data_IF_060521402346
#
_entry.id   IF_060521402346
#
_cell.length_a   1.000
_cell.length_b   1.000
_cell.length_c   1.000
_cell.angle_alpha   90.00
_cell.angle_beta   90.00
_cell.angle_gamma   90.00
#
_symmetry.space_group_name_H-M   'P 1'
#
loop_
_entity.id
_entity.type
_entity.pdbx_description
1 polymer ?
#
# COMPACT_ATOMS: atom_id res chain seq x y z
N UNK A 1 -10.42 0.71 21.83
CA UNK A 1 -11.13 -0.16 21.05
C UNK A 1 -11.66 1.30 19.61
N UNK A 2 -10.52 1.87 19.37
CA UNK A 2 -10.33 2.70 18.04
C UNK A 2 -11.41 2.15 17.15
N UNK A 3 -12.63 2.85 16.80
CA UNK A 3 -13.57 2.36 15.79
C UNK A 3 -13.02 3.17 14.39
N UNK A 4 -12.62 2.52 13.69
CA UNK A 4 -12.19 2.72 11.97
C UNK A 4 -13.38 2.99 11.16
N UNK A 5 -14.33 4.69 11.59
CA UNK A 5 -15.01 5.03 10.76
C UNK A 5 -14.70 4.53 9.26
N UNK A 6 -15.45 3.39 8.66
CA UNK A 6 -15.70 3.57 6.78
C UNK A 6 -16.62 4.44 6.90
N UNK A 7 -15.95 5.23 6.26
CA UNK A 7 -17.23 6.66 5.67
C UNK A 7 -17.27 6.06 4.15
N UNK A 8 -18.55 5.14 4.12
CA UNK A 8 -19.08 4.63 2.86
C UNK A 8 -19.25 5.71 1.89
N UNK A 9 -18.59 6.80 1.15
CA UNK A 9 -18.60 7.76 0.19
C UNK A 9 -18.92 6.49 -0.82
N UNK A 10 -20.10 5.84 -1.27
CA UNK A 10 -21.17 5.46 -2.24
C UNK A 10 -20.78 5.86 -3.41
N UNK A 11 -19.67 6.86 -4.74
CA UNK A 11 -19.51 7.01 -5.68
C UNK A 11 -20.55 6.17 -6.14
N UNK A 12 -21.61 6.52 -6.84
CA UNK A 12 -22.58 5.45 -7.88
C UNK A 12 -21.86 4.61 -8.74
N UNK A 13 -22.65 3.63 -9.05
CA UNK A 13 -21.99 2.86 -9.85
C UNK A 13 -20.63 1.79 -10.08
N UNK A 14 -19.66 2.17 -9.70
CA UNK A 14 -18.62 1.93 -9.51
C UNK A 14 -17.40 1.64 -8.68
N UNK A 15 -18.18 1.21 -7.57
CA UNK A 15 -18.06 1.26 -5.86
C UNK A 15 -16.66 1.12 -5.53
N UNK A 16 -16.00 2.34 -5.30
CA UNK A 16 -14.86 2.90 -4.66
C UNK A 16 -15.23 3.40 -3.26
N UNK A 17 -14.33 1.89 -2.36
CA UNK A 17 -14.49 2.41 -1.03
C UNK A 17 -13.59 3.34 -0.40
N UNK A 18 -13.47 4.15 0.68
CA UNK A 18 -12.56 4.97 1.10
C UNK A 18 -12.92 4.00 2.65
N UNK A 19 -11.22 4.36 3.42
CA UNK A 19 -11.10 3.70 4.19
C UNK A 19 -9.90 4.87 5.25
N UNK A 20 -10.32 5.42 6.86
CA UNK A 20 -9.51 5.88 7.13
C UNK A 20 -8.61 5.51 8.30
N UNK A 21 -7.14 5.98 8.73
CA UNK A 21 -6.14 5.34 8.99
C UNK A 21 -5.54 6.48 9.47
N UNK A 22 -4.99 5.99 11.30
CA UNK A 22 -4.32 6.61 11.96
C UNK A 22 -2.93 6.07 11.91
N UNK A 23 -1.79 7.19 11.38
CA UNK A 23 -0.28 7.31 11.06
C UNK A 23 0.32 7.39 12.00
N UNK A 24 1.55 7.48 12.28
CA UNK A 24 2.96 7.81 13.53
C UNK A 24 2.35 9.60 13.26
N UNK A 25 2.63 10.33 14.42
CA UNK A 25 2.97 11.60 14.06
C UNK A 25 1.39 11.94 13.75
N UNK A 26 0.40 12.63 14.87
CA UNK A 26 -0.50 13.26 14.83
C UNK A 26 -1.00 13.05 13.41
N UNK A 27 -0.89 12.32 12.30
CA UNK A 27 -1.10 12.44 10.73
C UNK A 27 -2.11 11.43 10.32
N UNK A 28 -3.10 11.71 9.85
CA UNK A 28 -4.50 10.62 9.09
C UNK A 28 -4.03 10.49 7.44
N UNK A 29 -4.24 9.00 7.44
CA UNK A 29 -3.97 8.91 5.52
C UNK A 29 -5.78 8.27 5.65
N UNK A 30 -5.80 8.89 4.55
CA UNK A 30 -7.07 8.08 3.83
C UNK A 30 -6.80 7.00 2.48
N UNK A 31 -7.34 6.26 2.54
CA UNK A 31 -7.23 5.06 1.48
C UNK A 31 -7.84 4.88 0.89
N UNK A 32 -7.78 4.71 -0.71
CA UNK A 32 -9.05 4.79 -1.47
C UNK A 32 -9.05 3.23 -2.54
N UNK A 33 -10.23 2.73 -2.00
CA UNK A 33 -10.02 1.60 -2.91
C UNK A 33 -10.62 1.77 -3.89
N UNK A 34 -9.99 1.75 -5.16
CA UNK A 34 -10.32 1.35 -6.83
C UNK A 34 -10.62 0.01 -7.21
N UNK A 35 -11.47 0.12 -8.00
CA UNK A 35 -11.99 -1.45 -8.90
C UNK A 35 -10.69 -1.91 -9.39
N UNK A 36 -9.76 -3.07 -9.48
CA UNK A 36 -8.98 -3.58 -10.38
C UNK A 36 -9.15 -2.89 -11.73
N UNK A 37 -10.40 -3.03 -12.56
CA UNK A 37 -10.50 -2.64 -13.58
C UNK A 37 -10.41 -1.06 -13.74
N UNK A 38 -10.69 0.22 -13.25
CA UNK A 38 -10.42 1.34 -13.34
C UNK A 38 -8.41 1.45 -12.56
N UNK A 39 -7.49 0.77 -12.49
CA UNK A 39 -6.62 1.02 -12.00
C UNK A 39 -5.85 1.29 -12.81
N UNK A 40 -5.61 1.48 -14.13
CA UNK A 40 -5.00 2.53 -14.93
C UNK A 40 -5.27 3.62 -15.73
N UNK A 41 -6.81 3.95 -15.55
CA UNK A 41 -7.42 5.24 -15.84
C UNK A 41 -7.02 6.00 -14.20
N UNK A 42 -7.10 5.54 -13.29
CA UNK A 42 -6.53 6.22 -12.04
C UNK A 42 -5.11 6.34 -11.98
N UNK A 43 -4.41 5.76 -12.27
CA UNK A 43 -2.82 6.17 -12.32
C UNK A 43 -2.32 6.90 -13.34
N UNK A 44 -3.21 7.29 -14.73
CA UNK A 44 -3.22 8.61 -15.31
C UNK A 44 -3.23 9.81 -14.78
N UNK A 45 -4.29 10.05 -13.83
CA UNK A 45 -5.06 11.06 -12.73
C UNK A 45 -4.44 11.48 -11.70
N UNK A 46 -4.10 10.60 -10.98
CA UNK A 46 -3.43 9.96 -9.62
C UNK A 46 -2.78 11.90 -9.27
N UNK A 47 -1.42 12.13 -9.82
CA UNK A 47 -1.24 13.07 -9.56
C UNK A 47 -2.21 14.38 -9.19
N UNK A 48 -2.98 14.69 -10.02
CA UNK A 48 -3.87 15.65 -9.66
C UNK A 48 -4.42 15.25 -8.78
N UNK A 49 -5.51 14.27 -9.01
CA UNK A 49 -6.65 13.70 -7.92
C UNK A 49 -5.81 13.83 -5.94
N UNK A 50 -4.40 13.38 -6.43
CA UNK A 50 -4.08 13.32 -4.86
C UNK A 50 -4.13 14.92 -4.33
N UNK A 51 -3.51 16.02 -5.39
CA UNK A 51 -3.21 17.26 -4.77
C UNK A 51 -4.86 17.82 -4.71
N UNK A 52 -5.54 17.42 -5.53
CA UNK A 52 -6.69 18.47 -5.05
C UNK A 52 -7.48 17.75 -4.04
N UNK A 53 -7.64 16.63 -3.75
CA UNK A 53 -8.07 15.77 -2.58
C UNK A 53 -7.03 16.29 -1.27
N UNK A 54 -5.89 16.41 -1.52
CA UNK A 54 -5.08 16.75 -0.27
C UNK A 54 -5.65 18.30 0.48
N UNK A 55 -5.85 18.98 -0.69
CA UNK A 55 -5.96 20.48 -0.43
C UNK A 55 -7.70 20.64 -0.02
N UNK A 56 -8.50 20.16 -0.71
CA UNK A 56 -9.81 19.71 0.05
C UNK A 56 -10.03 19.24 1.40
N UNK A 57 -9.11 18.43 2.16
CA UNK A 57 -8.92 17.45 3.06
C UNK A 57 -7.72 18.75 3.94
N UNK A 58 -7.47 19.57 4.09
CA UNK A 58 -6.68 21.00 4.42
C UNK A 58 -7.71 21.84 5.14
N UNK A 59 -8.70 22.04 4.69
CA UNK A 59 -10.02 23.01 4.97
C UNK A 59 -11.22 22.34 5.85
N UNK A 60 -10.14 20.79 6.75
CA UNK A 60 -11.32 20.30 7.65
C UNK A 60 -10.98 20.43 8.63
N UNK A 61 -11.01 21.68 9.66
CA UNK A 61 -10.17 21.75 11.06
C UNK A 61 -10.18 20.61 11.89
N UNK A 62 -8.92 19.81 12.28
CA UNK A 62 -8.44 19.09 13.32
C UNK A 62 -7.69 18.17 12.99
N UNK A 63 -7.22 17.99 11.97
CA UNK A 63 -5.87 17.39 11.95
C UNK A 63 -5.25 18.03 10.58
N UNK A 64 -3.85 18.43 10.43
CA UNK A 64 -2.96 19.59 9.95
C UNK A 64 -2.51 18.87 8.40
N UNK A 65 -2.46 17.39 8.43
CA UNK A 65 -1.63 16.86 7.10
C UNK A 65 -3.18 15.49 7.04
N UNK A 66 -3.58 15.73 5.68
CA UNK A 66 -4.10 14.43 5.63
C UNK A 66 -3.23 13.87 3.86
N UNK A 67 -2.62 12.45 4.16
CA UNK A 67 -1.93 11.56 3.31
C UNK A 67 -3.26 11.20 2.45
N UNK A 68 -3.16 10.98 1.30
CA UNK A 68 -4.47 10.54 0.16
C UNK A 68 -3.55 9.21 -0.59
N UNK A 69 -3.67 8.27 -0.24
CA UNK A 69 -3.24 6.76 -1.02
C UNK A 69 -4.66 6.14 -1.38
N UNK A 70 -4.16 6.05 -3.13
CA UNK A 70 -4.82 4.95 -3.77
C UNK A 70 -4.47 3.45 -3.99
N UNK A 71 -5.42 2.81 -3.77
CA UNK A 71 -4.85 1.32 -3.99
C UNK A 71 -6.05 0.66 -4.53
N UNK A 72 -5.76 -0.21 -5.36
CA UNK A 72 -6.48 -1.35 -6.15
C UNK A 72 -7.46 -2.40 -4.99
N UNK A 73 -8.09 -2.35 -5.31
CA UNK A 73 -8.93 -3.59 -4.41
C UNK A 73 -8.29 -4.81 -5.39
N UNK A 74 -7.70 -5.65 -4.70
CA UNK A 74 -7.44 -6.48 -5.08
C UNK A 74 -8.18 -8.12 -4.18
N UNK A 75 -9.00 -9.39 -4.87
CA UNK A 75 -9.36 -10.23 -4.00
C UNK A 75 -8.41 -11.68 -4.09
N UNK A 76 -7.91 -11.78 -3.30
CA UNK A 76 -7.34 -13.34 -3.16
C UNK A 76 -7.92 -14.26 -2.89
N UNK A 77 -7.61 -15.92 -3.61
CA UNK A 77 -8.58 -16.79 -3.32
C UNK A 77 -7.50 -17.68 -2.62
N UNK A 78 -8.28 -18.56 -2.00
CA UNK A 78 -7.21 -19.69 -1.65
C UNK A 78 -6.53 -20.49 -2.16
N UNK A 79 -5.70 -21.30 -2.07
CA UNK A 79 -5.46 -22.45 -2.77
C UNK A 79 -6.37 -23.54 -3.10
N UNK A 80 -6.43 -24.27 -4.09
CA UNK A 80 -7.13 -25.19 -4.36
C UNK A 80 -7.17 -26.34 -3.31
N UNK A 81 -7.82 -27.10 -2.49
CA UNK A 81 -7.74 -28.48 -2.04
C UNK A 81 -7.19 -29.27 -3.08
N UNK A 82 -6.09 -30.68 -2.44
CA UNK A 82 -5.79 -31.18 -3.28
C UNK A 82 -6.83 -32.06 -3.85
N UNK A 83 -6.93 -32.34 -4.92
CA UNK A 83 -8.38 -32.81 -5.60
C UNK A 83 -9.47 -31.99 -6.13
N UNK A 84 -9.57 -31.16 -6.38
CA UNK A 84 -10.36 -30.03 -6.74
C UNK A 84 -9.21 -29.88 -8.72
N UNK A 85 -10.55 -29.43 -9.34
CA UNK A 85 -9.99 -29.54 -10.72
C UNK A 85 -10.22 -28.03 -11.05
N UNK A 86 -10.33 -26.75 -10.10
CA UNK A 86 -10.54 -25.23 -10.42
C UNK A 86 -8.99 -25.27 -10.06
N UNK A 87 -7.93 -24.43 -11.26
CA UNK A 87 -6.87 -23.97 -10.72
C UNK A 87 -6.94 -22.41 -10.83
N UNK A 88 -5.82 -21.79 -9.60
CA UNK A 88 -6.23 -20.70 -9.24
C UNK A 88 -5.29 -19.70 -10.00
N UNK A 89 -5.68 -18.80 -10.94
CA UNK A 89 -5.05 -17.80 -11.57
C UNK A 89 -3.96 -17.21 -10.43
N UNK A 90 -2.79 -16.97 -11.60
CA UNK A 90 -1.87 -16.43 -10.16
C UNK A 90 -1.69 -14.91 -10.39
N UNK A 91 -2.47 -14.34 -10.78
CA UNK A 91 -2.85 -12.89 -10.65
C UNK A 91 -3.64 -12.74 -8.71
N UNK A 92 -4.27 -13.86 -8.59
CA UNK A 92 -4.52 -13.75 -7.54
C UNK A 92 -4.08 -14.58 -5.63
N UNK A 93 -2.79 -14.49 -6.39
CA UNK A 93 -2.18 -15.54 -5.89
C UNK A 93 -2.01 -14.17 -4.08
N UNK A 94 -1.58 -14.68 -2.96
CA UNK A 94 -0.86 -14.04 -2.11
C UNK A 94 0.10 -12.89 -1.98
N UNK A 95 1.10 -13.69 -2.86
CA UNK A 95 2.42 -12.65 -3.25
C UNK A 95 2.15 -11.48 -4.56
N UNK A 96 1.44 -12.56 -5.72
CA UNK A 96 1.17 -11.31 -6.60
C UNK A 96 0.24 -10.28 -6.25
N UNK A 97 -0.55 -10.34 -5.05
CA UNK A 97 -1.54 -9.35 -4.43
C UNK A 97 -1.02 -8.16 -3.60
N UNK A 98 -0.18 -8.75 -2.62
CA UNK A 98 0.83 -7.98 -1.96
C UNK A 98 2.15 -6.81 -2.98
N UNK A 99 2.66 -7.95 -3.68
CA UNK A 99 3.14 -6.93 -4.83
C UNK A 99 2.92 -5.84 -5.58
N UNK A 100 1.51 -6.22 -6.24
CA UNK A 100 0.32 -5.40 -6.79
C UNK A 100 -0.18 -4.21 -5.67
N UNK A 101 -0.27 -4.41 -4.38
CA UNK A 101 -0.22 -3.30 -3.90
C UNK A 101 0.62 -2.49 -3.63
N UNK A 102 2.08 -2.54 -3.23
CA UNK A 102 2.83 -1.67 -3.12
C UNK A 102 3.23 -1.28 -4.63
N UNK A 103 2.95 -1.81 -5.54
CA UNK A 103 3.09 -0.88 -6.92
C UNK A 103 2.22 0.62 -6.95
N UNK A 104 0.95 -0.15 -6.36
CA UNK A 104 0.14 1.15 -6.37
C UNK A 104 0.23 2.23 -4.76
N UNK A 105 0.37 1.99 -3.56
CA UNK A 105 0.66 2.59 -2.89
C UNK A 105 1.87 3.53 -3.00
N UNK A 106 3.05 3.19 -3.60
CA UNK A 106 4.18 4.31 -4.01
C UNK A 106 4.32 4.87 -5.21
N UNK A 107 3.28 4.69 -5.96
CA UNK A 107 2.92 5.75 -7.39
C UNK A 107 2.72 7.23 -7.07
N UNK A 108 3.26 8.09 -7.37
CA UNK A 108 4.30 8.29 -8.58
C UNK A 108 5.15 7.14 -8.80
N UNK A 109 6.48 7.41 -7.81
CA UNK A 109 7.12 6.28 -7.68
C UNK A 109 7.80 5.02 -7.98
N UNK A 110 8.61 4.60 -9.17
CA UNK A 110 8.97 3.25 -9.42
C UNK A 110 9.84 2.80 -8.19
N UNK A 111 9.24 1.46 -8.40
CA UNK A 111 10.35 0.17 -7.03
C UNK A 111 11.48 0.01 -8.14
N UNK A 112 12.54 0.27 -7.69
CA UNK A 112 13.86 0.05 -8.29
C UNK A 112 14.31 -1.44 -7.92
N UNK A 113 14.41 -1.87 -6.64
CA UNK A 113 14.45 -3.41 -6.28
C UNK A 113 13.69 -3.27 -4.99
N UNK A 114 14.07 -4.69 -4.88
CA UNK A 114 12.72 -5.45 -3.30
C UNK A 114 14.14 -6.09 -3.38
N UNK A 115 14.63 -6.25 -1.82
CA UNK A 115 15.39 -6.67 -0.97
C UNK A 115 14.45 -7.46 -0.17
N UNK A 116 14.75 -8.55 0.48
CA UNK A 116 14.38 -9.28 1.55
C UNK A 116 15.54 -9.57 2.64
N UNK A 117 15.56 -8.87 3.45
CA UNK A 117 16.93 -9.46 4.98
C UNK A 117 16.07 -10.33 5.59
N UNK A 118 16.75 -11.42 5.57
CA UNK A 118 16.55 -12.13 6.96
C UNK A 118 17.45 -12.01 8.00
N UNK A 119 17.07 -12.53 9.29
CA UNK A 119 18.13 -12.06 10.26
C UNK A 119 18.33 -13.61 10.89
N UNK A 120 19.15 -13.54 11.00
CA UNK A 120 20.49 -15.43 11.20
C UNK A 120 19.60 -15.90 12.89
N UNK A 121 18.56 -15.22 13.13
CA UNK A 121 18.31 -15.71 14.31
C UNK A 121 16.87 -16.58 14.25
N UNK A 122 16.56 -17.29 13.22
CA UNK A 122 16.12 -18.06 12.56
C UNK A 122 14.13 -18.10 13.02
N UNK A 123 13.82 -17.06 13.31
CA UNK A 123 12.51 -16.53 13.79
C UNK A 123 11.35 -16.83 12.16
N UNK A 124 11.93 -18.28 11.59
CA UNK A 124 10.80 -19.00 11.42
C UNK A 124 9.57 -19.14 11.85
N UNK A 125 8.88 -18.81 12.12
CA UNK A 125 6.93 -19.13 12.24
C UNK A 125 7.14 -19.73 11.14
N UNK A 126 7.55 -20.84 10.62
CA UNK A 126 6.98 -21.59 9.70
C UNK A 126 5.80 -22.51 10.19
N UNK A 127 4.89 -21.65 10.04
CA UNK A 127 3.63 -23.01 10.29
C UNK A 127 2.21 -21.81 9.77
N UNK A 128 1.89 -22.04 8.08
CA UNK A 128 0.91 -21.36 7.68
C UNK A 128 0.53 -20.31 7.79
N UNK A 129 0.79 -19.40 7.98
CA UNK A 129 0.30 -17.90 7.87
C UNK A 129 1.80 -16.88 7.80
N UNK A 130 1.17 -16.12 7.72
CA UNK A 130 2.54 -14.26 7.29
C UNK A 130 3.12 -13.98 8.60
N UNK A 131 4.42 -14.30 8.67
CA UNK A 131 5.62 -13.14 9.07
C UNK A 131 6.46 -13.65 8.86
N UNK A 132 7.50 -12.62 7.79
CA UNK A 132 8.50 -11.92 7.96
C UNK A 132 8.40 -11.21 8.95
N UNK A 133 9.10 -11.37 10.29
CA UNK A 133 9.83 -10.50 11.03
C UNK A 133 10.96 -9.60 10.38
N UNK A 134 11.21 -9.21 9.48
CA UNK A 134 12.43 -8.90 9.14
C UNK A 134 11.86 -8.02 7.98
N UNK A 135 11.92 -6.10 8.02
CA UNK A 135 11.40 -5.38 7.15
C UNK A 135 12.04 -5.80 5.83
N UNK A 136 11.05 -6.02 4.66
CA UNK A 136 11.15 -5.90 3.75
C UNK A 136 11.54 -4.26 2.93
N UNK A 137 12.89 -4.46 2.24
CA UNK A 137 13.47 -3.25 2.04
C UNK A 137 13.33 -2.69 0.27
N UNK A 138 12.68 -1.66 0.22
CA UNK A 138 11.91 -1.41 -0.47
C UNK A 138 12.89 -0.40 -1.84
N UNK A 139 13.72 -0.05 -2.78
CA UNK A 139 14.88 0.82 -2.90
C UNK A 139 13.97 1.48 -4.10
N UNK A 140 13.38 2.92 -3.75
CA UNK A 140 12.77 3.58 -4.98
C UNK A 140 13.85 4.49 -5.54
N UNK A 141 13.08 5.20 -6.49
CA UNK A 141 13.89 6.32 -7.51
C UNK A 141 14.42 7.16 -6.95
N UNK A 142 16.05 7.82 -6.67
CA UNK A 142 15.95 9.13 -6.15
C UNK A 142 15.73 9.85 -6.98
N UNK A 143 14.71 10.02 -7.88
CA UNK A 143 14.52 10.86 -8.77
C UNK A 143 12.90 11.81 -8.37
N UNK A 144 12.19 11.01 -7.73
CA UNK A 144 10.91 11.75 -7.07
C UNK A 144 11.24 11.78 -5.97
N UNK A 145 12.17 11.83 -5.39
CA UNK A 145 12.50 11.28 -3.83
C UNK A 145 11.80 12.93 -2.74
N UNK A 146 12.36 14.05 -3.59
CA UNK A 146 11.61 15.29 -3.07
C UNK A 146 10.51 15.26 -2.86
N UNK A 147 9.09 14.61 -3.63
CA UNK A 147 8.06 14.44 -3.04
C UNK A 147 7.35 12.97 -2.07
N UNK A 148 8.53 11.91 -2.38
CA UNK A 148 7.60 10.66 -1.71
C UNK A 148 8.45 10.71 -0.40
N UNK A 149 9.20 11.26 -0.10
CA UNK A 149 9.72 11.75 1.45
C UNK A 149 9.18 11.88 2.66
N UNK A 150 8.05 12.93 2.44
CA UNK A 150 6.86 12.83 3.53
C UNK A 150 5.78 12.16 3.43
N UNK A 151 5.98 11.01 2.68
CA UNK A 151 4.95 9.99 2.80
C UNK A 151 4.99 8.28 3.38
N UNK A 152 6.82 8.31 3.30
CA UNK A 152 7.09 7.40 3.73
C UNK A 152 6.83 6.45 5.06
N UNK A 153 6.69 7.12 5.59
CA UNK A 153 5.47 6.77 6.84
C UNK A 153 4.77 6.15 7.27
N UNK A 154 3.63 7.02 6.39
CA UNK A 154 2.26 6.91 5.51
C UNK A 154 2.78 4.94 4.71
N UNK A 155 3.14 5.09 3.75
CA UNK A 155 3.29 3.94 2.71
C UNK A 155 3.46 2.68 3.74
N UNK A 156 4.68 2.71 4.77
CA UNK A 156 4.82 1.51 5.87
C UNK A 156 3.55 1.43 6.39
N UNK A 157 2.88 2.27 7.27
CA UNK A 157 1.56 2.23 8.40
C UNK A 157 0.47 1.30 6.83
N UNK A 158 0.11 1.98 6.08
CA UNK A 158 -0.70 1.77 5.29
C UNK A 158 -0.51 0.22 4.40
N UNK A 159 0.99 0.17 4.62
CA UNK A 159 1.04 -1.52 3.96
C UNK A 159 1.22 -2.26 5.12
N UNK A 160 1.32 -2.44 6.29
CA UNK A 160 1.39 -3.09 7.33
C UNK A 160 -0.15 -3.58 7.90
N UNK A 161 -0.80 -2.53 7.82
CA UNK A 161 -2.31 -2.71 8.18
C UNK A 161 -2.71 -3.54 7.19
N UNK A 162 -2.80 -3.09 5.52
CA UNK A 162 -3.13 -4.38 4.55
C UNK A 162 -2.72 -5.78 4.36
N UNK A 163 -1.65 -5.34 4.66
CA UNK A 163 -0.69 -6.85 4.26
C UNK A 163 -0.45 -7.38 5.91
N UNK A 164 -0.14 -6.86 7.19
CA UNK A 164 0.44 -7.60 8.25
C UNK A 164 2.01 -7.84 8.13
N UNK A 165 2.75 -7.04 7.07
CA UNK A 165 3.85 -7.24 7.08
C UNK A 165 4.38 -5.72 6.95
N UNK A 166 5.67 -6.09 7.60
CA UNK A 166 6.67 -4.59 7.91
C UNK A 166 7.20 -4.45 6.38
N UNK A 167 7.41 -2.85 6.11
CA UNK A 167 8.13 -2.78 4.92
C UNK A 167 8.96 -1.17 5.60
N UNK A 168 10.57 -1.22 4.66
CA UNK A 168 10.88 -0.09 5.00
C UNK A 168 11.22 0.25 3.76
N UNK A 169 11.31 1.33 3.39
CA UNK A 169 11.60 2.50 1.78
C UNK A 169 13.06 3.07 2.48
N UNK A 170 13.80 2.83 1.30
CA UNK A 170 15.12 3.15 1.34
C UNK A 170 15.35 4.03 -0.34
N UNK A 171 16.39 4.98 -0.06
CA UNK A 171 16.66 5.49 -1.71
C UNK A 171 18.40 4.77 -1.52
N UNK A 172 18.18 4.52 -2.93
CA UNK A 172 19.80 4.27 -2.98
C UNK A 172 20.67 5.02 -2.86
N UNK A 173 21.69 5.76 -1.50
CA UNK A 173 22.80 6.16 -1.76
C UNK A 173 23.77 5.86 -2.86
N UNK A 174 24.12 6.63 -3.91
CA UNK A 174 25.12 6.50 -4.66
C UNK A 174 26.43 6.71 -4.08
N UNK A 175 26.64 5.28 -3.95
CA UNK A 175 27.93 5.25 -3.87
C UNK A 175 29.02 5.16 -4.70
N UNK A 176 29.15 6.67 -4.85
CA UNK A 176 30.42 6.96 -5.66
C UNK A 176 31.56 5.96 -5.45
N UNK A 177 31.69 5.18 -6.57
CA UNK A 177 32.99 4.05 -6.82
C UNK A 177 33.88 4.70 -8.28
#
# INVERSE_FOLDING_TARGET
>A
MHRNTVHGCDLGGNACRCSQMDVAGSRKAVVIHVPSRLRKAFKKIHVKLVTELEKKFSGKEDFSCYDVVVVATRRTVRPPKKGSAVQRPRTRTLTAVHDGILENVVYPAEIVRKHVRYHLDGAKVIKCTELCVVPFQIFLDPKERNNTEYKLETFTAVYRRLCGKDVVFEYPVAENA
#
